data_IF_942486941360
#
_entry.id   IF_942486941360
#
_cell.length_a   1.000
_cell.length_b   1.000
_cell.length_c   1.000
_cell.angle_alpha   90.00
_cell.angle_beta   90.00
_cell.angle_gamma   90.00
#
_symmetry.space_group_name_H-M   'P 1'
#
loop_
_entity.id
_entity.type
_entity.pdbx_description
1 polymer ?
#
# COMPACT_ATOMS: atom_id res chain seq x y z
N UNK A 1 -2.29 -21.61 8.82
CA UNK A 1 -2.74 -20.62 7.67
C UNK A 1 -3.21 -21.90 6.90
N UNK A 2 -4.55 -21.28 7.03
CA UNK A 2 -5.83 -22.37 6.03
C UNK A 2 -5.12 -22.71 4.57
N UNK A 3 -3.86 -22.40 4.27
CA UNK A 3 -3.57 -22.66 2.49
C UNK A 3 -2.45 -23.66 2.62
N UNK A 4 -2.07 -24.01 4.26
CA UNK A 4 -1.27 -25.26 4.23
C UNK A 4 -2.04 -26.17 4.51
N UNK A 5 -3.64 -26.53 4.68
CA UNK A 5 -4.30 -27.54 5.45
C UNK A 5 -5.34 -28.32 4.07
N UNK A 6 -4.70 -27.81 2.75
CA UNK A 6 -5.55 -28.56 1.72
C UNK A 6 -6.39 -27.94 1.05
N UNK A 7 -7.18 -27.35 1.62
CA UNK A 7 -8.35 -26.60 0.69
C UNK A 7 -8.44 -25.03 -0.13
N UNK A 8 -8.42 -25.54 -0.89
CA UNK A 8 -8.47 -24.05 -2.10
C UNK A 8 -7.06 -23.14 -2.05
N UNK A 9 -6.32 -23.93 -1.89
CA UNK A 9 -4.75 -23.00 -1.39
C UNK A 9 -4.41 -22.19 -2.36
N UNK A 10 -4.36 -22.36 -3.78
CA UNK A 10 -3.57 -21.71 -4.98
C UNK A 10 -4.68 -20.51 -5.17
N UNK A 11 -6.05 -20.54 -4.88
CA UNK A 11 -7.24 -19.23 -5.44
C UNK A 11 -6.99 -18.38 -4.07
N UNK A 12 -6.64 -19.07 -3.01
CA UNK A 12 -6.91 -17.96 -1.81
C UNK A 12 -5.11 -17.49 -1.72
N UNK A 13 -4.32 -17.93 -2.46
CA UNK A 13 -2.83 -17.52 -2.41
C UNK A 13 -3.00 -16.36 -3.90
N UNK A 14 -3.65 -17.17 -4.96
CA UNK A 14 -3.83 -16.24 -6.33
C UNK A 14 -4.28 -15.01 -5.29
N UNK A 15 -5.36 -14.78 -4.71
CA UNK A 15 -6.52 -13.73 -4.97
C UNK A 15 -5.59 -12.55 -3.33
N UNK A 16 -4.86 -13.33 -2.37
CA UNK A 16 -3.65 -12.62 -1.74
C UNK A 16 -3.04 -11.67 -2.48
N UNK A 17 -2.50 -12.37 -3.58
CA UNK A 17 -1.18 -12.37 -4.49
C UNK A 17 -1.77 -10.87 -5.25
N UNK A 18 -3.09 -10.96 -5.87
CA UNK A 18 -3.80 -9.59 -6.45
C UNK A 18 -3.86 -8.45 -5.56
N UNK A 19 -4.32 -8.77 -4.13
CA UNK A 19 -4.61 -7.89 -3.52
C UNK A 19 -3.60 -6.82 -3.19
N UNK A 20 -2.20 -7.36 -2.87
CA UNK A 20 -0.66 -6.69 -2.62
C UNK A 20 -0.36 -5.83 -3.88
N UNK A 21 -0.48 -6.93 -5.05
CA UNK A 21 0.25 -6.03 -6.28
C UNK A 21 -0.81 -4.92 -6.77
N UNK A 22 -2.04 -5.09 -6.62
CA UNK A 22 -2.57 -3.95 -6.24
C UNK A 22 -2.17 -2.78 -5.60
N UNK A 23 -2.12 -3.02 -4.48
CA UNK A 23 -1.74 -1.84 -3.15
C UNK A 23 -0.33 -1.58 -3.85
N UNK A 24 0.75 -2.40 -4.44
CA UNK A 24 2.05 -1.89 -4.61
C UNK A 24 2.42 -1.32 -6.29
N UNK A 25 1.15 -1.44 -7.14
CA UNK A 25 1.01 -0.17 -8.09
C UNK A 25 0.88 -1.22 -9.45
N UNK A 26 0.30 -2.22 -9.49
CA UNK A 26 -0.04 -3.09 -10.91
C UNK A 26 -1.13 -2.16 -11.68
N UNK A 27 -2.04 -1.27 -11.18
CA UNK A 27 -2.68 -0.32 -11.72
C UNK A 27 -2.20 1.09 -12.31
N UNK A 28 -1.12 1.20 -12.15
CA UNK A 28 -0.39 2.40 -12.60
C UNK A 28 0.00 3.63 -11.18
N UNK A 29 -0.39 3.13 -9.95
CA UNK A 29 0.27 3.96 -9.14
C UNK A 29 -0.11 2.85 -7.64
N UNK A 30 1.55 3.28 -6.81
CA UNK A 30 1.42 2.52 -5.84
C UNK A 30 0.56 3.29 -4.56
N UNK A 31 0.21 2.66 -3.56
CA UNK A 31 -0.34 3.01 -2.31
C UNK A 31 0.47 2.48 -1.30
N UNK A 32 1.51 2.32 -1.29
CA UNK A 32 2.80 2.54 -0.59
C UNK A 32 3.43 3.72 -0.53
N UNK A 33 3.60 4.15 0.56
CA UNK A 33 4.83 5.52 0.20
C UNK A 33 6.42 4.92 0.04
N UNK A 34 6.92 5.58 -0.78
CA UNK A 34 8.04 5.58 -1.67
C UNK A 34 8.85 4.34 -1.88
N UNK A 35 7.37 3.29 -2.91
CA UNK A 35 7.35 2.22 -3.44
C UNK A 35 6.76 2.42 -5.16
N UNK A 36 7.30 2.02 -5.95
CA UNK A 36 6.71 1.75 -7.16
C UNK A 36 7.19 2.73 -8.28
N UNK A 37 7.41 2.72 -9.52
CA UNK A 37 7.99 3.08 -10.42
C UNK A 37 7.53 4.54 -11.19
N UNK A 38 5.96 4.18 -11.12
CA UNK A 38 4.83 5.21 -11.83
C UNK A 38 4.49 6.12 -10.90
N UNK A 39 4.76 5.78 -9.51
CA UNK A 39 4.17 7.15 -8.49
C UNK A 39 3.94 6.14 -6.88
N UNK A 40 3.39 6.96 -6.10
CA UNK A 40 3.29 6.87 -4.61
C UNK A 40 2.77 8.36 -4.41
N UNK A 41 2.34 8.47 -2.90
CA UNK A 41 1.28 9.15 -2.25
C UNK A 41 2.55 10.06 -1.71
N UNK A 42 2.35 11.05 -1.72
CA UNK A 42 3.68 11.99 -1.12
C UNK A 42 3.39 12.74 -0.20
N UNK A 43 1.57 12.87 -0.13
CA UNK A 43 1.25 13.66 1.42
C UNK A 43 0.09 12.32 2.09
N UNK A 44 0.95 11.46 2.82
CA UNK A 44 0.30 10.88 3.46
C UNK A 44 0.01 11.88 4.90
N UNK A 45 -1.25 11.53 5.23
CA UNK A 45 -1.47 12.24 7.29
C UNK A 45 -0.86 11.49 8.16
N UNK A 46 0.27 12.09 8.28
CA UNK A 46 0.93 11.89 9.14
C UNK A 46 2.16 13.13 9.59
N UNK A 47 2.32 13.57 11.05
CA UNK A 47 2.28 14.57 11.68
C UNK A 47 4.18 15.05 11.08
N UNK A 48 4.38 13.72 12.05
CA UNK A 48 6.21 13.93 11.92
C UNK A 48 6.82 13.99 10.93
N UNK A 49 5.84 13.57 9.54
CA UNK A 49 6.73 13.07 8.27
C UNK A 49 6.01 14.46 6.93
N UNK A 50 5.15 15.61 7.58
CA UNK A 50 4.83 16.10 6.98
C UNK A 50 5.48 17.84 8.06
N UNK A 51 5.78 17.70 9.16
CA UNK A 51 6.54 19.02 9.70
C UNK A 51 8.23 19.29 8.91
N UNK A 52 8.33 20.37 8.93
CA UNK A 52 9.60 21.21 8.45
C UNK A 52 11.00 20.47 9.29
N UNK A 53 12.40 20.34 8.62
CA UNK A 53 13.34 20.39 10.00
C UNK A 53 13.42 21.59 10.52
N UNK A 54 13.70 21.40 11.74
CA UNK A 54 13.83 22.11 12.55
C UNK A 54 15.05 23.05 12.07
N UNK A 55 15.52 24.76 12.25
CA UNK A 55 14.37 25.43 13.47
C UNK A 55 13.08 26.04 12.92
N UNK A 56 12.26 25.20 11.87
CA UNK A 56 11.40 25.73 10.90
C UNK A 56 10.11 25.28 12.03
N UNK A 57 9.17 25.90 11.80
CA UNK A 57 8.15 25.60 12.82
C UNK A 57 7.48 25.23 12.15
N UNK A 58 6.34 23.91 13.30
CA UNK A 58 5.33 22.88 12.70
C UNK A 58 4.35 23.63 13.06
N UNK A 59 3.05 23.28 12.17
CA UNK A 59 1.80 24.11 12.64
C UNK A 59 0.54 23.57 11.86
N UNK A 60 -0.75 23.82 12.03
CA UNK A 60 -1.76 23.16 11.58
C UNK A 60 -2.15 23.59 9.82
N UNK A 61 -1.32 24.67 9.27
CA UNK A 61 -0.89 25.62 7.98
C UNK A 61 -0.61 24.16 7.33
N UNK A 62 -0.07 23.31 7.92
CA UNK A 62 0.67 22.21 7.02
C UNK A 62 -0.08 21.33 6.69
N UNK A 63 -1.64 21.12 7.48
CA UNK A 63 -2.79 20.35 7.04
C UNK A 63 -2.83 20.43 5.72
N UNK A 64 -3.33 21.98 5.66
CA UNK A 64 -3.63 22.43 4.18
C UNK A 64 -2.30 22.49 3.07
N UNK A 65 -1.41 22.42 3.27
CA UNK A 65 -0.46 22.25 2.67
C UNK A 65 -0.53 21.61 1.33
N UNK A 66 -0.23 22.25 0.19
CA UNK A 66 -0.22 21.08 -1.00
C UNK A 66 0.98 20.80 -1.40
N UNK A 67 2.42 21.30 -1.18
CA UNK A 67 3.29 20.65 -0.80
C UNK A 67 3.48 19.34 -0.41
N UNK A 68 4.72 18.07 -0.53
CA UNK A 68 4.71 17.06 -0.11
C UNK A 68 5.10 16.74 1.43
N UNK A 69 4.80 15.94 1.84
CA UNK A 69 5.41 16.05 2.96
C UNK A 69 6.86 15.93 3.09
N UNK A 70 7.52 16.60 3.96
CA UNK A 70 9.02 16.71 3.81
C UNK A 70 9.81 15.34 4.05
N UNK A 71 10.02 14.43 5.01
CA UNK A 71 10.42 13.71 5.25
C UNK A 71 8.89 12.29 4.41
N UNK A 72 9.80 11.48 3.64
CA UNK A 72 9.28 10.13 3.44
C UNK A 72 9.01 9.64 4.33
N UNK A 73 7.77 9.31 4.32
CA UNK A 73 7.44 8.18 5.31
C UNK A 73 7.24 6.47 4.79
N UNK A 74 8.78 5.88 4.24
CA UNK A 74 8.91 4.93 3.27
C UNK A 74 8.19 4.13 4.01
N UNK A 75 7.04 3.01 3.50
CA UNK A 75 6.65 1.32 3.35
C UNK A 75 5.38 1.66 4.10
N UNK A 76 4.98 2.93 4.53
CA UNK A 76 3.34 3.36 4.84
C UNK A 76 2.63 3.08 4.28
N UNK A 77 1.66 2.04 4.39
CA UNK A 77 0.17 1.63 3.58
C UNK A 77 -0.57 2.83 3.55
N UNK A 78 -0.87 3.58 2.68
CA UNK A 78 -2.37 4.80 2.84
C UNK A 78 -3.04 4.29 2.80
N UNK A 79 -4.28 4.99 3.42
CA UNK A 79 -5.64 4.21 3.47
C UNK A 79 -6.44 3.85 1.70
N UNK A 80 -6.11 4.45 0.86
CA UNK A 80 -6.37 3.60 -0.57
C UNK A 80 -6.95 4.89 -1.33
N UNK A 81 -7.90 3.75 -2.38
CA UNK A 81 -8.97 4.41 -3.02
C UNK A 81 -10.03 4.16 -2.95
N UNK A 82 -11.24 5.21 -3.22
CA UNK A 82 -12.53 4.35 -2.99
C UNK A 82 -13.19 3.07 -3.84
N UNK A 83 -14.49 2.98 -3.88
CA UNK A 83 -14.86 1.97 -4.12
C UNK A 83 -14.62 1.83 -6.19
N UNK A 84 -14.72 3.25 -6.55
CA UNK A 84 -14.37 3.42 -8.29
C UNK A 84 -12.96 3.62 -8.25
N UNK A 85 -12.01 2.90 -7.33
CA UNK A 85 -10.31 3.56 -7.80
C UNK A 85 -10.31 4.75 -7.72
N UNK A 86 -10.76 5.48 -6.81
CA UNK A 86 -11.02 7.03 -7.25
C UNK A 86 -9.94 7.54 -6.24
N UNK A 87 -8.74 7.69 -6.43
CA UNK A 87 -7.82 8.57 -5.47
C UNK A 87 -6.82 9.89 -5.10
N UNK A 88 -7.34 10.37 -4.26
CA UNK A 88 -6.37 12.05 -4.20
C UNK A 88 -5.54 11.83 -3.23
N UNK A 89 -3.87 12.04 -3.59
CA UNK A 89 -3.51 12.48 -2.99
C UNK A 89 -3.31 13.07 -1.65
N UNK A 90 -3.95 13.89 -0.41
CA UNK A 90 -4.62 15.02 -0.10
C UNK A 90 -4.06 14.76 1.22
N UNK A 91 -3.20 15.75 1.58
CA UNK A 91 -3.32 15.46 3.46
C UNK A 91 -4.55 15.63 4.08
N UNK A 92 -5.37 16.31 3.95
CA UNK A 92 -6.17 16.47 4.20
C UNK A 92 -7.27 15.80 4.44
N UNK A 93 -6.94 14.82 3.57
CA UNK A 93 -8.16 13.45 3.59
C UNK A 93 -7.71 12.66 4.06
N UNK A 94 -7.72 12.49 5.34
CA UNK A 94 -7.70 11.42 6.50
C UNK A 94 -8.35 10.04 6.19
N UNK A 95 -9.40 10.10 4.96
CA UNK A 95 -9.86 8.37 4.97
C UNK A 95 -8.97 7.70 3.61
N UNK A 96 -8.16 8.84 2.61
CA UNK A 96 -7.99 7.98 1.79
C UNK A 96 -6.16 8.19 2.17
N UNK A 97 -5.65 9.04 2.81
CA UNK A 97 -4.06 9.13 3.04
C UNK A 97 -3.73 9.16 4.77
N UNK A 98 -4.82 8.09 5.54
CA UNK A 98 -4.11 8.18 6.80
C UNK A 98 -3.17 6.94 6.30
N UNK A 99 -2.44 6.76 7.84
CA UNK A 99 -1.32 5.69 7.80
C UNK A 99 -1.37 5.28 9.16
N UNK A 100 -1.67 3.89 9.62
CA UNK A 100 -1.99 3.82 11.08
C UNK A 100 -0.68 2.20 10.73
N UNK A 101 -0.75 1.73 12.19
CA UNK A 101 0.07 0.78 12.41
C UNK A 101 -0.57 -0.90 12.20
N UNK A 102 -1.94 -0.41 12.20
CA UNK A 102 -2.55 -2.10 12.13
C UNK A 102 -3.04 -1.84 10.44
N UNK A 103 -2.36 -0.97 9.25
CA UNK A 103 -2.78 -1.21 7.88
C UNK A 103 -1.81 -1.62 7.63
N UNK A 104 -0.41 -1.44 8.62
CA UNK A 104 1.12 -2.05 7.83
C UNK A 104 0.73 -3.43 8.49
N UNK A 105 0.27 -3.72 9.79
CA UNK A 105 0.16 -5.34 10.26
C UNK A 105 0.10 -6.64 9.65
N UNK A 106 -0.76 -5.98 8.66
CA UNK A 106 -1.51 -7.58 7.61
C UNK A 106 -0.39 -7.90 6.66
N UNK A 107 -0.49 -6.00 5.77
CA UNK A 107 0.43 -6.22 4.87
C UNK A 107 1.42 -6.56 5.09
N UNK A 108 2.66 -6.41 5.82
CA UNK A 108 3.68 -6.45 5.89
C UNK A 108 3.81 -8.24 5.78
N UNK A 109 2.75 -9.20 6.67
CA UNK A 109 3.04 -10.27 7.11
C UNK A 109 2.29 -11.04 5.29
N UNK A 110 1.67 -10.31 4.80
CA UNK A 110 1.36 -11.03 3.63
C UNK A 110 2.19 -11.05 2.62
N UNK A 111 2.85 -9.66 2.68
CA UNK A 111 4.22 -9.87 1.57
C UNK A 111 5.33 -10.51 1.88
N UNK A 112 5.17 -10.87 3.40
CA UNK A 112 6.46 -12.32 3.85
C UNK A 112 6.01 -13.52 3.51
N UNK A 113 4.28 -13.68 3.59
CA UNK A 113 3.88 -14.99 3.14
C UNK A 113 4.31 -15.11 1.98
N UNK A 114 3.91 -14.21 0.69
CA UNK A 114 4.16 -14.32 -1.02
C UNK A 114 5.47 -14.45 -0.58
N UNK A 115 6.52 -14.23 -0.42
CA UNK A 115 8.02 -14.10 -0.77
C UNK A 115 8.17 -15.61 -0.13
N UNK A 116 7.80 -15.89 1.02
CA UNK A 116 7.89 -17.21 1.30
C UNK A 116 7.71 -18.34 0.64
N UNK A 117 6.46 -18.11 -0.60
CA UNK A 117 5.71 -19.27 -1.23
C UNK A 117 6.81 -19.10 -2.75
N UNK A 118 7.14 -17.52 -2.69
CA UNK A 118 8.36 -18.13 -4.09
C UNK A 118 9.35 -18.08 -3.64
N UNK A 119 9.87 -18.50 -2.67
CA UNK A 119 11.15 -18.99 -2.14
C UNK A 119 11.05 -20.68 -2.30
N UNK A 120 9.76 -20.79 -1.69
CA UNK A 120 9.21 -22.37 -1.34
C UNK A 120 8.76 -23.24 -3.07
N UNK A 121 9.08 -22.39 -4.25
CA UNK A 121 8.56 -22.44 -4.98
C UNK A 121 7.02 -22.52 -5.51
N UNK A 122 6.58 -22.12 -4.71
CA UNK A 122 4.99 -22.58 -4.65
C UNK A 122 4.11 -20.94 -5.27
N UNK A 123 4.99 -20.02 -6.10
CA UNK A 123 4.09 -18.63 -6.47
C UNK A 123 3.19 -19.20 -7.20
N UNK A 124 1.95 -18.43 -6.79
CA UNK A 124 0.47 -18.60 -7.32
C UNK A 124 0.25 -18.47 -9.07
N UNK A 125 1.11 -17.48 -9.78
CA UNK A 125 1.36 -16.82 -10.61
C UNK A 125 2.10 -18.51 -12.07
N UNK A 126 2.22 -19.44 -11.18
CA UNK A 126 2.87 -20.55 -12.10
C UNK A 126 1.55 -21.36 -12.75
N UNK A 127 0.45 -21.13 -12.10
CA UNK A 127 -0.54 -22.16 -12.32
C UNK A 127 -0.76 -21.60 -13.98
N UNK A 128 -0.89 -20.64 -14.55
CA UNK A 128 -1.23 -20.26 -16.02
C UNK A 128 -2.65 -19.14 -15.47
N UNK A 129 -3.23 -19.63 -14.53
CA UNK A 129 -4.39 -18.75 -14.13
C UNK A 129 -4.10 -17.67 -13.51
N UNK A 130 -3.06 -17.14 -14.07
CA UNK A 130 -2.63 -15.64 -12.74
C UNK A 130 -2.93 -14.46 -13.97
N UNK A 131 -4.27 -14.94 -13.94
CA UNK A 131 -5.16 -12.55 -14.33
C UNK A 131 -5.13 -12.07 -13.21
N UNK A 132 -5.11 -11.41 -12.69
CA UNK A 132 -5.49 -10.53 -11.65
C UNK A 132 -6.69 -9.18 -12.24
N UNK A 133 -7.98 -9.30 -12.11
CA UNK A 133 -9.13 -8.45 -12.57
C UNK A 133 -8.51 -7.05 -11.92
N UNK A 134 -7.63 -6.51 -12.46
CA UNK A 134 -7.48 -4.72 -12.03
C UNK A 134 -9.08 -4.54 -12.21
N UNK A 135 -10.16 -4.97 -11.53
CA UNK A 135 -11.55 -3.87 -12.09
C UNK A 135 -11.53 -2.18 -11.54
N UNK A 136 -11.56 -1.76 -13.44
CA UNK A 136 -11.46 -0.76 -12.77
C UNK A 136 -13.10 -0.24 -12.45
#
# INVERSE_FOLDING_TARGET
>A
MAAKDGIASAQYRHWAMCQIHYALGDTGFSYVVGFGDQGWPLRAHHRGASCPNEPSPCGPQIMSSNEPNVHTLYGALVGGPDQGDGYKDQRSNYVSNEVACDYNAGFQTAVTGLRSLLITGERPEQTGNANCPYTS
#
